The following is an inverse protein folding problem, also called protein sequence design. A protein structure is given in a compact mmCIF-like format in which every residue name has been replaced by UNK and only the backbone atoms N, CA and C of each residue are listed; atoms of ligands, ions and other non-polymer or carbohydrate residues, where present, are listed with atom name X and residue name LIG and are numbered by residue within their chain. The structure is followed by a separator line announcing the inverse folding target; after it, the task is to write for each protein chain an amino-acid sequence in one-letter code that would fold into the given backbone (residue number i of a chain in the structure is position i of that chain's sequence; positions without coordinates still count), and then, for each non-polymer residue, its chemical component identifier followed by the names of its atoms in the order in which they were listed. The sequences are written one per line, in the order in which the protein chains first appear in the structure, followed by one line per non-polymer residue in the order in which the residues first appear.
data_IF_709602636041
#
_entry.id   IF_709602636041
#
_cell.length_a   1.000
_cell.length_b   1.000
_cell.length_c   1.000
_cell.angle_alpha   90.00
_cell.angle_beta   90.00
_cell.angle_gamma   90.00
#
_symmetry.space_group_name_H-M   'P 1'
#
loop_
_entity.id
_entity.type
_entity.pdbx_description
1 polymer ?
#
# COMPACT_ATOMS: atom_id res chain seq x y z
N UNK A 1 2.99 -11.36 -5.27
CA UNK A 1 2.41 -12.37 -4.44
C UNK A 1 4.18 -12.15 -3.11
N UNK A 2 5.21 -11.70 -3.51
CA UNK A 2 6.45 -11.45 -2.63
C UNK A 2 6.83 -10.55 -2.07
N UNK A 3 5.79 -9.32 -2.48
CA UNK A 3 6.16 -7.99 -1.10
C UNK A 3 4.55 -8.78 -0.19
N UNK A 4 3.90 -9.42 -0.36
CA UNK A 4 3.01 -9.63 0.90
C UNK A 4 4.25 -10.72 1.89
N UNK A 5 4.83 -11.35 0.88
CA UNK A 5 5.97 -12.50 2.05
C UNK A 5 6.77 -12.15 2.69
N UNK A 6 7.80 -11.31 1.61
CA UNK A 6 8.91 -10.20 2.22
C UNK A 6 8.34 -9.35 3.62
N UNK A 7 7.51 -9.03 3.14
CA UNK A 7 7.07 -8.24 4.70
C UNK A 7 6.10 -8.52 5.86
N UNK A 8 6.22 -10.26 5.35
CA UNK A 8 5.51 -10.77 6.64
C UNK A 8 4.02 -10.80 6.49
N UNK A 9 3.30 -9.85 5.68
CA UNK A 9 1.73 -9.56 6.24
C UNK A 9 1.13 -11.28 5.81
N UNK A 10 0.41 -11.34 7.07
CA UNK A 10 -0.44 -12.66 6.80
C UNK A 10 -2.29 -12.17 7.47
N UNK A 11 -2.86 -13.12 7.68
CA UNK A 11 -4.23 -13.48 7.50
C UNK A 11 -4.99 -11.96 8.92
N UNK A 12 -4.23 -12.08 10.02
CA UNK A 12 -4.45 -11.17 11.11
C UNK A 12 -3.44 -9.93 10.84
N UNK A 13 -3.22 -9.58 9.69
CA UNK A 13 -2.14 -8.28 9.55
C UNK A 13 -3.04 -7.53 9.50
N UNK A 14 -2.77 -5.67 10.35
CA UNK A 14 -4.25 -4.99 10.75
C UNK A 14 -3.89 -3.95 9.68
N UNK A 15 -5.18 -3.48 9.56
CA UNK A 15 -5.41 -2.85 7.96
C UNK A 15 -6.16 -1.72 8.52
N UNK A 16 -5.48 -0.16 8.34
CA UNK A 16 -5.83 1.37 8.07
C UNK A 16 -5.64 1.68 6.96
N UNK A 17 -7.15 2.17 6.85
CA UNK A 17 -8.45 3.07 5.43
C UNK A 17 -7.28 4.48 5.66
N UNK A 18 -6.62 4.91 4.82
CA UNK A 18 -6.19 5.94 4.46
C UNK A 18 -7.11 6.97 4.13
N UNK A 19 -7.21 6.58 2.80
CA UNK A 19 -8.29 7.17 1.84
C UNK A 19 -9.46 6.49 1.26
N UNK A 20 -10.85 6.49 1.30
CA UNK A 20 -11.58 6.18 1.12
C UNK A 20 -12.79 7.16 0.26
N UNK A 21 -12.61 6.87 -1.34
CA UNK A 21 -13.11 7.69 -2.60
C UNK A 21 -13.65 7.49 -3.56
N UNK A 22 -14.38 7.75 -4.32
CA UNK A 22 -15.11 6.56 -5.63
C UNK A 22 -13.32 6.71 -6.74
N UNK A 23 -12.76 7.41 -6.84
CA UNK A 23 -11.54 6.69 -8.28
C UNK A 23 -10.38 6.29 -7.36
N UNK A 24 -10.26 6.13 -5.56
CA UNK A 24 -9.28 5.86 -4.77
C UNK A 24 -9.53 5.35 -3.04
N UNK A 25 -8.53 4.18 -3.42
CA UNK A 25 -8.31 3.58 -1.84
C UNK A 25 -7.31 3.14 -2.04
N UNK A 26 -6.83 4.07 -0.52
CA UNK A 26 -5.36 3.69 -0.02
C UNK A 26 -5.86 3.45 1.64
N UNK A 27 -4.57 2.30 1.98
CA UNK A 27 -4.29 1.99 3.01
C UNK A 27 -2.78 1.13 3.20
N UNK A 28 -2.59 1.13 4.23
CA UNK A 28 -1.66 0.56 5.26
C UNK A 28 -1.96 -0.85 5.81
N UNK A 29 -0.89 -1.54 5.76
CA UNK A 29 -1.00 -3.08 6.12
C UNK A 29 -0.29 -3.57 6.72
N UNK A 30 -0.54 -3.85 8.31
CA UNK A 30 0.58 -4.49 9.50
C UNK A 30 1.96 -3.28 9.17
N UNK A 31 1.72 -2.12 9.60
CA UNK A 31 2.40 -0.90 9.28
C UNK A 31 3.25 -1.12 8.63
N UNK A 32 3.60 -2.21 7.32
CA UNK A 32 4.72 -2.14 6.45
C UNK A 32 4.47 -2.07 5.14
N UNK A 33 3.38 -2.05 4.64
CA UNK A 33 3.26 -1.77 2.79
C UNK A 33 2.15 -0.75 3.12
N UNK A 34 2.20 0.04 2.15
CA UNK A 34 0.86 0.89 1.83
C UNK A 34 0.79 0.78 0.46
N UNK A 35 -0.53 1.04 0.22
CA UNK A 35 -1.18 0.79 -1.47
C UNK A 35 -2.49 2.06 -1.46
N UNK A 36 -2.55 1.74 -2.80
CA UNK A 36 -3.50 2.21 -3.84
C UNK A 36 -4.21 1.66 -4.44
N UNK A 37 -5.26 1.77 -4.75
CA UNK A 37 -6.38 1.38 -6.11
C UNK A 37 -6.54 2.02 -6.61
N UNK A 38 -7.17 2.48 -7.89
CA UNK A 38 -7.64 3.86 -8.37
C UNK A 38 -7.08 4.61 -9.28
N UNK A 39 -7.81 5.16 -10.35
CA UNK A 39 -7.30 6.30 -11.03
C UNK A 39 -6.37 7.70 -10.33
N UNK A 40 -7.12 8.10 -9.06
CA UNK A 40 -6.35 9.10 -8.14
C UNK A 40 -5.04 9.25 -7.43
N UNK A 41 -4.23 10.21 -7.89
CA UNK A 41 -2.90 9.87 -7.56
C UNK A 41 -2.91 9.76 -6.04
N UNK A 42 -2.17 9.08 -5.22
CA UNK A 42 -1.57 8.54 -4.13
C UNK A 42 -0.59 8.41 -3.71
N UNK A 43 0.57 8.87 -2.92
CA UNK A 43 1.66 7.93 -2.49
C UNK A 43 1.44 8.03 -0.37
N UNK A 44 2.58 6.87 0.08
CA UNK A 44 2.56 7.76 1.04
C UNK A 44 3.64 8.42 1.73
N UNK A 45 3.44 9.57 2.21
CA UNK A 45 4.40 10.45 2.96
C UNK A 45 5.09 9.92 3.62
N UNK A 46 7.00 10.01 3.39
CA UNK A 46 8.07 9.86 4.65
C UNK A 46 9.13 8.78 3.48
N UNK A 47 10.16 9.39 4.03
CA UNK A 47 11.44 8.89 3.48
C UNK A 47 11.86 6.90 3.31
N UNK A 48 10.82 6.50 4.17
CA UNK A 48 10.81 4.88 4.34
C UNK A 48 10.57 4.52 3.86
N UNK A 49 9.37 4.77 2.43
CA UNK A 49 8.62 4.36 1.73
C UNK A 49 9.37 3.85 0.25
N UNK A 50 9.60 3.05 -0.26
CA UNK A 50 9.90 2.46 -1.22
C UNK A 50 9.28 1.75 -2.37
N UNK A 51 9.25 2.35 -3.51
CA UNK A 51 7.98 1.77 -4.34
C UNK A 51 8.51 0.28 -4.79
N UNK A 52 7.44 -0.46 -3.84
CA UNK A 52 7.47 -2.08 -4.26
C UNK A 52 7.07 -2.14 -5.64
N UNK A 53 6.33 -1.58 -6.83
CA UNK A 53 5.03 -2.39 -7.42
C UNK A 53 4.75 -1.66 -7.92
N UNK A 54 4.17 -1.28 -9.26
CA UNK A 54 2.77 -0.36 -9.60
C UNK A 54 2.68 -0.87 -11.07
N UNK A 55 1.07 -0.60 -11.46
CA UNK A 55 0.38 -1.04 -12.70
C UNK A 55 -0.37 -0.30 -12.78
N UNK A 56 -1.42 -0.52 -13.94
CA UNK A 56 -2.68 -0.03 -14.28
C UNK A 56 -3.79 0.16 -12.90
N UNK A 57 -3.97 1.16 -12.32
CA UNK A 57 -4.70 1.90 -11.70
C UNK A 57 -4.25 1.20 -10.11
N UNK A 58 -2.85 1.20 -9.68
CA UNK A 58 -2.78 0.37 -8.53
C UNK A 58 -0.91 0.90 -8.53
N UNK A 59 -0.21 1.18 -6.97
CA UNK A 59 0.81 0.72 -6.75
C UNK A 59 0.79 0.48 -5.08
N UNK A 60 2.19 -0.33 -5.17
CA UNK A 60 2.43 -0.88 -3.65
C UNK A 60 3.82 -0.07 -2.81
N UNK A 61 3.87 0.33 -1.22
CA UNK A 61 4.80 0.88 -0.98
C UNK A 61 5.20 -0.56 -0.28
N UNK A 62 6.46 -0.62 0.26
CA UNK A 62 7.06 -1.28 1.54
C UNK A 62 7.70 -0.21 2.53
N UNK A 63 8.11 0.19 3.40
CA UNK A 63 9.09 0.36 4.18
C UNK A 63 10.60 -0.09 4.34
N UNK A 64 11.28 0.44 3.67
CA UNK A 64 13.01 0.00 4.37
C UNK A 64 13.50 -0.14 5.28
#
# INVERSE_FOLDING_TARGET
IDVRKQQGIHSRSSIRILAAQANLYSAMVGERICMKLGEASWCPSGREWKLATSGDRYAVWHKE
#
